data_IF_372680595671
#
_entry.id   IF_372680595671
#
_cell.length_a   1.000
_cell.length_b   1.000
_cell.length_c   1.000
_cell.angle_alpha   90.00
_cell.angle_beta   90.00
_cell.angle_gamma   90.00
#
_symmetry.space_group_name_H-M   'P 1'
#
loop_
_entity.id
_entity.type
_entity.pdbx_description
1 polymer ?
#
# COMPACT_ATOMS: atom_id res chain seq x y z
N UNK A 1 1.47 -6.98 -22.29
CA UNK A 1 1.48 -8.38 -21.26
C UNK A 1 1.87 -8.04 -20.03
N UNK A 2 1.33 -8.15 -19.06
CA UNK A 2 1.61 -8.14 -17.80
C UNK A 2 2.07 -9.63 -17.11
N UNK A 3 2.56 -9.98 -15.80
CA UNK A 3 2.40 -10.81 -15.36
C UNK A 3 1.20 -10.60 -14.40
N UNK A 4 0.56 -11.91 -14.07
CA UNK A 4 -0.71 -11.52 -12.95
C UNK A 4 -0.98 -12.91 -12.03
N UNK A 5 -0.37 -13.27 -10.57
CA UNK A 5 -0.56 -13.88 -10.00
C UNK A 5 -1.93 -13.71 -9.19
N UNK A 6 -2.32 -14.69 -8.87
CA UNK A 6 -3.56 -15.09 -7.88
C UNK A 6 -3.04 -14.86 -6.27
N UNK A 7 -3.25 -13.83 -5.49
CA UNK A 7 -2.31 -13.94 -3.83
C UNK A 7 -3.66 -14.83 -3.23
N UNK A 8 -4.97 -13.79 -3.60
CA UNK A 8 -6.13 -14.46 -2.52
C UNK A 8 -7.39 -14.44 -3.38
N UNK A 9 -8.54 -15.13 -2.92
CA UNK A 9 -9.83 -15.14 -3.32
C UNK A 9 -10.60 -15.37 -2.07
N UNK A 10 -11.84 -15.01 -1.93
CA UNK A 10 -12.62 -15.22 -1.66
C UNK A 10 -13.85 -15.23 -2.07
N UNK A 11 -14.68 -16.27 -2.49
CA UNK A 11 -16.25 -16.58 -2.83
C UNK A 11 -17.37 -15.40 -2.50
N UNK A 12 -17.95 -15.28 -3.14
CA UNK A 12 -19.30 -14.48 -2.31
C UNK A 12 -20.48 -15.64 -2.08
N UNK A 13 -21.03 -15.06 -1.39
CA UNK A 13 -21.96 -16.34 -0.26
C UNK A 13 -23.07 -16.87 -1.56
N UNK A 14 -23.52 -16.47 -2.09
CA UNK A 14 -24.53 -17.04 -3.38
C UNK A 14 -23.51 -17.00 -4.67
N UNK A 15 -23.38 -16.52 -5.01
CA UNK A 15 -22.37 -16.32 -5.99
C UNK A 15 -21.27 -15.31 -6.48
N UNK A 16 -19.92 -15.48 -7.29
CA UNK A 16 -19.51 -14.12 -7.84
C UNK A 16 -18.30 -14.66 -6.73
N UNK A 17 -17.73 -13.31 -6.97
CA UNK A 17 -16.60 -13.17 -6.13
C UNK A 17 -16.81 -12.05 -4.61
N UNK A 18 -16.63 -12.45 -3.85
CA UNK A 18 -16.46 -10.82 -2.85
C UNK A 18 -15.50 -10.38 -2.67
N UNK A 19 -14.20 -10.96 -2.60
CA UNK A 19 -13.01 -10.08 -2.61
C UNK A 19 -12.01 -10.92 -3.21
N UNK A 20 -10.66 -10.11 -4.59
CA UNK A 20 -10.17 -10.81 -4.66
C UNK A 20 -8.49 -10.25 -4.57
N UNK A 21 -7.57 -10.94 -4.71
CA UNK A 21 -6.01 -9.74 -4.91
C UNK A 21 -5.04 -10.59 -5.79
N UNK A 22 -4.66 -9.43 -6.51
CA UNK A 22 -3.59 -9.94 -7.39
C UNK A 22 -2.36 -9.30 -7.33
N UNK A 23 -1.43 -9.84 -7.50
CA UNK A 23 0.12 -9.52 -7.69
C UNK A 23 0.18 -9.35 -9.26
N UNK A 24 0.53 -8.10 -9.98
CA UNK A 24 0.80 -8.01 -11.56
C UNK A 24 2.05 -6.91 -11.58
N UNK A 25 3.25 -8.03 -12.09
CA UNK A 25 4.37 -7.62 -12.16
C UNK A 25 4.33 -7.13 -13.70
N UNK A 26 5.18 -6.12 -14.42
CA UNK A 26 5.51 -5.90 -15.43
C UNK A 26 6.21 -3.78 -15.18
N UNK A 27 6.61 -3.50 -16.79
CA UNK A 27 7.20 -2.68 -16.73
C UNK A 27 5.95 -1.42 -16.72
N UNK A 28 6.35 -0.23 -15.51
CA UNK A 28 5.13 0.53 -15.42
C UNK A 28 3.87 0.15 -14.95
N UNK A 29 4.16 -0.97 -14.10
CA UNK A 29 2.94 -1.73 -14.02
C UNK A 29 1.67 -0.57 -12.67
N UNK A 30 2.04 -0.86 -11.53
CA UNK A 30 1.38 0.60 -10.76
C UNK A 30 1.44 1.73 -11.29
N UNK A 31 2.10 2.87 -12.16
CA UNK A 31 1.97 3.76 -12.88
C UNK A 31 0.64 3.62 -13.93
N UNK A 32 0.42 2.87 -14.39
CA UNK A 32 -0.94 2.63 -15.36
C UNK A 32 -2.27 2.23 -14.11
N UNK A 33 -1.79 1.14 -13.68
CA UNK A 33 -2.76 0.85 -13.02
C UNK A 33 -3.51 1.45 -11.90
N UNK A 34 -2.59 2.40 -11.12
CA UNK A 34 -3.09 2.62 -10.49
C UNK A 34 -4.27 3.89 -10.14
N UNK A 35 -4.38 4.17 -11.71
CA UNK A 35 -5.75 4.90 -12.44
C UNK A 35 -7.15 4.52 -12.44
N UNK A 36 -7.08 3.20 -11.82
CA UNK A 36 -8.11 2.08 -11.59
C UNK A 36 -8.58 2.27 -10.27
N UNK A 37 -7.99 2.76 -9.17
CA UNK A 37 -8.35 3.06 -7.84
C UNK A 37 -9.27 3.51 -7.70
N UNK A 38 -10.52 3.12 -6.87
CA UNK A 38 -11.54 3.59 -6.69
C UNK A 38 -12.78 3.14 -6.46
N UNK A 39 -14.16 3.16 -6.74
CA UNK A 39 -15.57 2.91 -6.81
C UNK A 39 -15.99 2.92 -8.35
N UNK A 40 -16.18 1.07 -8.66
CA UNK A 40 -16.96 1.12 -9.90
C UNK A 40 -18.21 0.78 -9.77
N UNK A 41 -19.42 1.37 -10.45
CA UNK A 41 -20.77 0.89 -10.18
C UNK A 41 -21.25 0.33 -11.34
N UNK A 42 -21.69 -0.99 -11.01
CA UNK A 42 -22.16 -1.45 -12.23
C UNK A 42 -23.91 -1.52 -12.02
N UNK A 43 -24.44 -1.26 -13.28
CA UNK A 43 -25.86 -1.28 -13.45
C UNK A 43 -26.72 -2.06 -14.01
N UNK A 44 -27.14 -3.70 -13.70
CA UNK A 44 -27.52 -4.34 -14.62
C UNK A 44 -28.21 -5.62 -13.97
N UNK A 45 -29.43 -5.63 -15.17
CA UNK A 45 -30.38 -6.84 -14.67
C UNK A 45 -29.75 -8.06 -13.80
N UNK A 46 -30.26 -8.21 -12.69
CA UNK A 46 -29.35 -9.38 -12.04
C UNK A 46 -30.03 -10.84 -12.62
N UNK A 47 -28.73 -11.61 -13.10
CA UNK A 47 -28.90 -13.05 -13.41
C UNK A 47 -29.18 -14.22 -11.94
N UNK A 48 -29.24 -13.47 -10.54
CA UNK A 48 -29.58 -13.74 -9.61
C UNK A 48 -30.85 -14.12 -8.98
N UNK A 49 -31.19 -13.21 -9.59
CA UNK A 49 -33.17 -12.10 -9.25
C UNK A 49 -34.05 -12.74 -10.12
N UNK A 50 -35.36 -12.49 -9.32
CA UNK A 50 -36.35 -13.29 -10.13
C UNK A 50 -36.85 -11.68 -10.84
N UNK A 51 -37.09 -11.53 -11.86
CA UNK A 51 -37.42 -11.01 -12.50
C UNK A 51 -36.53 -9.65 -13.43
N UNK A 52 -37.11 -8.79 -14.12
CA UNK A 52 -36.34 -8.15 -14.91
C UNK A 52 -36.13 -6.41 -14.40
N UNK A 53 -36.24 -6.45 -13.31
CA UNK A 53 -35.68 -5.57 -12.51
C UNK A 53 -34.18 -5.31 -12.71
N UNK A 54 -33.49 -4.00 -13.06
CA UNK A 54 -32.24 -3.36 -12.87
C UNK A 54 -31.95 -3.01 -11.31
N UNK A 55 -30.45 -3.54 -11.23
CA UNK A 55 -29.92 -3.35 -9.89
C UNK A 55 -28.83 -2.69 -10.03
N UNK A 56 -28.39 -2.25 -8.83
CA UNK A 56 -27.14 -1.59 -8.99
C UNK A 56 -25.88 -2.32 -7.72
N UNK A 57 -25.21 -2.65 -8.33
CA UNK A 57 -23.44 -3.04 -7.91
C UNK A 57 -22.38 -2.40 -7.47
N UNK A 58 -21.53 -2.25 -6.35
CA UNK A 58 -20.08 -1.78 -6.50
C UNK A 58 -18.97 -2.58 -6.50
N UNK A 59 -18.44 -2.31 -6.82
CA UNK A 59 -16.89 -2.56 -6.78
C UNK A 59 -15.69 -1.76 -6.16
N UNK A 60 -15.08 -1.99 -5.20
CA UNK A 60 -13.96 -1.40 -4.64
C UNK A 60 -12.83 -1.77 -5.50
N UNK A 61 -11.60 -1.06 -6.06
CA UNK A 61 -10.37 -1.51 -6.86
C UNK A 61 -9.52 -0.61 -5.70
N UNK A 62 -8.61 -1.66 -5.43
CA UNK A 62 -7.61 -1.02 -4.95
C UNK A 62 -6.14 -1.50 -5.40
N UNK A 63 -4.96 -0.05 -5.58
CA UNK A 63 -4.13 -0.51 -6.38
C UNK A 63 -2.96 0.26 -5.94
N UNK A 64 -1.93 -0.91 -5.22
CA UNK A 64 -0.61 -0.46 -4.62
C UNK A 64 0.58 -0.58 -5.06
N UNK A 65 1.60 0.04 -4.73
CA UNK A 65 2.97 -1.10 -5.13
C UNK A 65 3.32 -1.77 -4.34
N UNK A 66 3.54 -3.11 -4.95
CA UNK A 66 4.48 -3.93 -4.17
C UNK A 66 6.32 -3.50 -3.17
N UNK A 67 6.16 -3.22 -2.21
CA UNK A 67 7.29 -2.97 -1.87
C UNK A 67 8.29 -4.26 -1.19
N UNK A 68 9.34 -4.18 -1.79
CA UNK A 68 10.35 -4.76 -1.58
C UNK A 68 10.62 -4.85 0.17
N UNK A 69 10.80 -6.36 0.22
CA UNK A 69 11.06 -6.64 1.84
C UNK A 69 11.95 -6.71 2.03
N UNK A 70 13.34 -6.04 0.46
CA UNK A 70 14.72 -6.25 0.89
C UNK A 70 14.77 -4.61 1.76
N UNK A 71 14.51 -4.35 2.97
CA UNK A 71 15.18 -3.01 3.44
C UNK A 71 16.39 -3.56 4.02
N UNK A 72 17.08 -2.94 3.22
CA UNK A 72 18.82 -2.66 3.71
C UNK A 72 19.16 -1.64 4.77
N UNK A 73 19.60 -1.82 6.06
CA UNK A 73 19.65 -0.75 6.83
C UNK A 73 20.98 -1.07 6.67
N UNK A 74 21.67 0.44 6.09
CA UNK A 74 23.15 1.15 6.05
C UNK A 74 22.96 2.35 7.27
N UNK A 75 23.74 1.95 8.33
CA UNK A 75 23.95 2.75 9.36
C UNK A 75 25.16 3.68 9.87
N UNK A 76 25.73 4.31 8.71
CA UNK A 76 26.25 5.36 8.69
C UNK A 76 27.48 5.51 10.83
N UNK A 77 28.45 5.17 10.75
CA UNK A 77 29.05 5.33 11.85
C UNK A 77 28.75 7.22 12.33
N UNK A 78 28.59 7.96 11.62
CA UNK A 78 28.30 9.29 11.97
C UNK A 78 27.22 9.39 12.79
N UNK A 79 26.26 8.63 12.38
CA UNK A 79 24.74 8.62 13.00
C UNK A 79 24.64 7.73 14.01
N UNK A 80 25.78 7.38 14.41
CA UNK A 80 25.83 6.53 15.74
C UNK A 80 26.85 7.38 16.92
N UNK A 81 26.09 6.88 18.48
CA UNK A 81 27.40 7.51 19.67
C UNK A 81 27.42 5.83 20.32
N UNK A 82 28.28 5.63 20.34
CA UNK A 82 28.68 4.28 21.50
C UNK A 82 29.45 4.89 22.50
N UNK A 83 28.61 4.72 23.37
CA UNK A 83 29.16 4.97 25.15
C UNK A 83 29.46 3.50 25.94
N UNK A 84 30.44 3.36 26.37
CA UNK A 84 30.91 2.31 27.47
C UNK A 84 30.71 2.48 28.69
N UNK A 85 30.33 1.63 29.60
CA UNK A 85 30.12 1.75 30.88
C UNK A 85 30.30 0.53 31.96
N UNK A 86 30.65 0.89 32.63
CA UNK A 86 30.39 -0.39 33.96
C UNK A 86 28.54 -0.73 34.46
N UNK A 87 28.91 -2.21 34.19
CA UNK A 87 27.03 -2.67 33.89
C UNK A 87 26.85 -2.98 35.93
N UNK A 88 26.02 -2.16 36.24
CA UNK A 88 25.50 -2.45 37.63
C UNK A 88 24.47 -4.01 37.64
N UNK A 89 25.03 -4.99 38.53
CA UNK A 89 24.36 -6.40 38.72
C UNK A 89 24.74 -7.16 39.31
N UNK A 90 24.03 -7.57 39.91
CA UNK A 90 24.28 -9.13 41.34
C UNK A 90 25.29 -10.05 40.54
N UNK A 91 26.22 -9.63 39.85
CA UNK A 91 27.48 -11.00 39.16
C UNK A 91 28.69 -10.65 39.87
N UNK A 92 29.44 -11.57 40.50
CA UNK A 92 30.71 -11.09 41.17
C UNK A 92 31.67 -10.72 40.51
N UNK A 93 32.93 -10.31 41.19
CA UNK A 93 34.13 -9.36 41.12
C UNK A 93 34.61 -9.07 39.89
N UNK A 94 34.58 -10.09 38.58
CA UNK A 94 34.73 -9.00 37.03
C UNK A 94 33.09 -8.34 36.58
N UNK A 95 32.06 -8.32 36.99
CA UNK A 95 31.34 -7.83 36.73
C UNK A 95 31.42 -6.25 36.59
N UNK A 96 31.74 -6.05 37.92
CA UNK A 96 31.97 -4.32 38.68
C UNK A 96 33.35 -3.45 38.11
N UNK A 97 34.22 -4.63 37.89
CA UNK A 97 35.63 -3.92 37.46
C UNK A 97 36.14 -3.66 36.24
N UNK A 98 35.56 -4.01 34.80
CA UNK A 98 35.63 -3.66 33.50
C UNK A 98 34.14 -2.70 32.85
N UNK A 99 34.54 -1.74 32.20
CA UNK A 99 33.77 -1.30 31.82
C UNK A 99 33.22 -1.85 29.92
N UNK A 100 32.48 -3.38 30.40
CA UNK A 100 32.30 -4.13 29.38
C UNK A 100 30.86 -3.60 28.46
N UNK A 101 30.29 -3.11 29.65
CA UNK A 101 29.23 -2.88 28.56
C UNK A 101 29.30 -1.71 27.87
N UNK A 102 28.00 -1.71 26.89
CA UNK A 102 28.23 -1.00 25.51
C UNK A 102 26.83 -0.09 25.74
N UNK A 103 26.50 0.61 25.44
CA UNK A 103 25.37 1.24 24.73
C UNK A 103 25.61 2.34 23.66
N UNK A 104 24.56 1.29 22.47
CA UNK A 104 24.57 2.64 21.29
C UNK A 104 23.37 3.37 21.01
N UNK A 105 23.57 4.54 20.78
CA UNK A 105 22.75 5.45 20.68
C UNK A 105 22.52 5.89 18.79
N UNK A 106 21.62 5.43 18.00
CA UNK A 106 21.10 6.38 16.78
C UNK A 106 20.89 7.59 17.16
N UNK A 107 21.31 8.95 16.85
CA UNK A 107 21.18 9.48 16.65
C UNK A 107 20.05 10.42 15.75
N UNK A 108 19.74 9.90 14.66
CA UNK A 108 18.51 10.62 14.34
C UNK A 108 17.01 9.98 14.30
N UNK A 109 17.13 8.78 15.14
CA UNK A 109 15.62 8.02 15.81
C UNK A 109 16.01 8.28 16.99
N UNK A 110 17.12 8.67 18.10
CA UNK A 110 16.95 8.25 19.53
C UNK A 110 17.08 7.11 19.94
N UNK A 111 17.22 6.10 19.25
CA UNK A 111 16.72 4.56 19.57
C UNK A 111 17.88 4.32 20.32
N UNK A 112 17.87 3.81 21.23
CA UNK A 112 19.04 3.02 22.64
C UNK A 112 18.99 1.51 23.01
N UNK A 113 20.29 1.00 22.02
CA UNK A 113 20.14 -0.38 22.70
C UNK A 113 21.32 -0.12 23.61
N UNK A 114 21.72 -1.67 24.25
CA UNK A 114 22.63 -1.61 25.41
C UNK A 114 23.23 -3.19 25.30
N UNK A 115 23.97 -3.69 25.40
CA UNK A 115 24.40 -4.79 25.54
C UNK A 115 25.70 -5.17 26.62
N UNK A 116 25.41 -6.05 27.53
CA UNK A 116 26.05 -6.65 28.77
C UNK A 116 27.17 -7.47 29.38
N UNK A 117 27.31 -8.28 27.96
CA UNK A 117 28.36 -9.58 28.04
C UNK A 117 29.38 -9.25 29.31
N UNK A 118 30.25 -10.50 28.85
CA UNK A 118 31.93 -10.46 29.22
C UNK A 118 32.59 -9.84 28.36
N UNK A 119 32.35 -9.62 27.31
CA UNK A 119 33.54 -8.76 26.52
C UNK A 119 33.02 -7.82 25.51
N UNK A 120 33.37 -6.72 25.87
CA UNK A 120 33.07 -5.53 25.43
C UNK A 120 32.90 -5.48 23.72
N UNK A 121 33.82 -6.14 23.17
CA UNK A 121 33.60 -6.62 21.55
C UNK A 121 32.78 -7.06 21.10
N UNK A 122 32.45 -8.38 21.61
CA UNK A 122 30.81 -9.42 21.21
C UNK A 122 29.79 -8.00 21.78
N UNK A 123 29.79 -7.55 22.41
CA UNK A 123 28.44 -6.15 23.15
C UNK A 123 28.50 -5.45 22.42
N UNK A 124 29.36 -4.53 21.50
CA UNK A 124 29.24 -3.90 20.40
C UNK A 124 28.72 -4.56 19.26
N UNK A 125 29.08 -5.43 18.75
CA UNK A 125 28.47 -6.49 17.99
C UNK A 125 27.10 -6.74 17.89
N UNK A 126 26.36 -7.54 19.16
CA UNK A 126 25.15 -7.66 19.76
C UNK A 126 24.47 -6.45 19.95
N UNK A 127 24.86 -4.80 20.10
CA UNK A 127 24.01 -3.81 20.43
C UNK A 127 23.83 -3.34 18.41
N UNK A 128 25.08 -3.75 18.08
CA UNK A 128 24.86 -3.09 16.37
C UNK A 128 23.75 -3.82 15.61
N UNK A 129 24.15 -5.04 15.72
CA UNK A 129 22.55 -6.35 15.54
C UNK A 129 21.22 -6.17 16.13
N UNK A 130 21.33 -5.48 17.11
CA UNK A 130 20.24 -5.17 17.62
C UNK A 130 19.55 -3.57 16.97
N UNK A 131 20.32 -3.15 17.33
CA UNK A 131 20.25 -1.81 16.37
C UNK A 131 19.57 -1.52 15.28
N UNK A 132 19.99 -2.34 14.34
CA UNK A 132 19.83 -2.73 12.90
C UNK A 132 18.51 -3.40 12.65
N UNK A 133 17.95 -4.28 13.97
CA UNK A 133 16.88 -5.04 13.41
C UNK A 133 15.54 -3.83 14.27
N UNK A 134 16.02 -3.60 15.35
CA UNK A 134 14.69 -2.47 15.51
C UNK A 134 14.85 -1.41 14.60
N UNK A 135 15.79 -0.82 13.96
CA UNK A 135 15.88 0.19 12.40
C UNK A 135 14.97 -0.69 11.38
N UNK A 136 15.26 -1.46 11.43
CA UNK A 136 14.54 -2.41 10.17
C UNK A 136 12.86 -2.48 10.65
N UNK A 137 12.39 -2.86 12.05
CA UNK A 137 11.18 -2.84 12.59
C UNK A 137 10.67 -1.55 12.14
N UNK A 138 11.19 -0.33 12.87
CA UNK A 138 10.89 0.95 12.30
C UNK A 138 10.79 1.31 11.03
N UNK A 139 11.44 0.77 10.09
CA UNK A 139 11.28 1.11 8.40
C UNK A 139 9.57 0.39 7.89
N UNK A 140 9.29 -1.07 8.45
CA UNK A 140 7.98 -1.29 8.27
C UNK A 140 7.43 -1.07 8.85
N UNK A 141 6.95 -0.51 10.14
CA UNK A 141 5.66 0.27 10.57
C UNK A 141 5.64 1.57 9.92
N UNK A 142 6.76 2.15 9.45
CA UNK A 142 6.40 3.36 8.57
C UNK A 142 6.02 2.91 7.64
N UNK A 143 6.32 1.83 6.84
CA UNK A 143 5.55 1.57 5.76
C UNK A 143 4.37 0.97 5.06
N UNK A 144 4.05 0.26 6.57
CA UNK A 144 2.71 -0.29 6.71
C UNK A 144 1.52 0.84 7.61
N UNK A 145 2.23 1.91 7.66
CA UNK A 145 1.13 3.04 8.03
C UNK A 145 0.97 4.08 7.04
N UNK A 146 2.38 4.40 6.04
CA UNK A 146 1.78 4.94 4.92
C UNK A 146 0.86 4.21 3.98
N UNK A 147 0.84 2.92 3.88
CA UNK A 147 0.30 1.67 2.93
C UNK A 147 -1.41 2.26 3.96
N UNK A 148 -1.77 2.07 5.12
CA UNK A 148 -3.12 2.11 6.36
C UNK A 148 -3.32 3.54 5.90
N UNK A 149 -2.38 4.42 5.58
CA UNK A 149 -3.46 5.80 5.31
C UNK A 149 -3.81 6.08 4.12
N UNK A 150 -2.98 5.14 3.29
CA UNK A 150 -3.28 5.38 1.94
C UNK A 150 -4.93 4.58 2.04
N UNK A 151 -5.26 3.38 2.93
CA UNK A 151 -6.48 3.13 3.11
C UNK A 151 -7.35 3.30 3.56
N UNK A 152 -7.22 4.42 4.72
CA UNK A 152 -7.89 5.42 5.10
C UNK A 152 -8.90 6.17 4.60
N UNK A 153 -7.83 6.67 3.31
CA UNK A 153 -8.19 7.70 2.61
C UNK A 153 -9.21 7.14 1.88
N UNK A 154 -9.59 6.18 1.31
CA UNK A 154 -10.39 5.55 0.89
C UNK A 154 -11.75 5.58 1.00
N UNK A 155 -12.47 6.50 0.72
CA UNK A 155 -14.46 6.76 0.92
C UNK A 155 -14.72 4.96 1.07
N UNK A 156 -15.79 4.88 1.72
CA UNK A 156 -16.87 3.92 1.29
C UNK A 156 -17.26 3.66 -0.05
N UNK A 157 -17.56 2.58 -0.05
CA UNK A 157 -17.34 1.93 -1.25
C UNK A 157 -19.25 2.31 -1.44
N UNK A 158 -19.65 3.95 -1.94
CA UNK A 158 -21.32 4.49 -2.03
C UNK A 158 -21.29 5.74 -3.27
N UNK A 159 -22.20 5.84 -3.03
CA UNK A 159 -22.77 6.91 -4.25
C UNK A 159 -21.61 8.08 -4.54
N UNK A 160 -21.15 8.38 -3.58
CA UNK A 160 -19.90 10.00 -3.54
C UNK A 160 -18.66 9.81 -3.90
N UNK A 161 -18.13 8.29 -4.12
CA UNK A 161 -16.81 8.17 -4.66
C UNK A 161 -16.42 7.61 -6.26
N UNK A 162 -17.48 7.71 -6.71
CA UNK A 162 -17.60 6.55 -7.68
C UNK A 162 -16.49 7.14 -8.72
N UNK A 163 -15.36 6.53 -9.15
CA UNK A 163 -14.90 6.89 -10.64
C UNK A 163 -15.60 6.60 -11.95
N UNK A 164 -15.91 5.33 -12.08
CA UNK A 164 -16.67 4.81 -13.33
C UNK A 164 -17.84 4.16 -13.28
N UNK A 165 -18.87 4.21 -14.59
CA UNK A 165 -20.20 3.34 -14.15
C UNK A 165 -20.26 3.19 -15.58
N UNK A 166 -20.67 1.66 -15.40
CA UNK A 166 -20.92 0.64 -15.84
C UNK A 166 -22.30 0.70 -16.07
N UNK A 167 -22.97 0.62 -17.17
CA UNK A 167 -24.85 0.35 -17.47
C UNK A 167 -24.89 -1.07 -18.83
N UNK A 168 -24.94 -1.61 -18.27
CA UNK A 168 -25.49 -2.43 -19.51
C UNK A 168 -27.00 -2.76 -19.73
N UNK A 169 -27.73 -2.25 -19.42
CA UNK A 169 -29.32 -2.30 -19.57
C UNK A 169 -30.00 -1.34 -18.77
N UNK A 170 -31.11 -0.32 -19.66
CA UNK A 170 -31.68 -0.34 -21.37
C UNK A 170 -30.81 -0.26 -22.21
N UNK A 171 -29.80 0.24 -21.84
CA UNK A 171 -28.23 1.03 -23.02
C UNK A 171 -26.97 0.82 -22.37
N UNK A 172 -26.00 0.37 -23.46
CA UNK A 172 -25.09 -0.12 -23.12
C UNK A 172 -23.82 1.43 -23.13
N UNK A 173 -23.34 1.35 -21.97
CA UNK A 173 -22.27 2.13 -21.45
C UNK A 173 -21.29 2.18 -20.12
N UNK A 174 -19.90 2.83 -20.91
CA UNK A 174 -19.37 2.54 -20.00
C UNK A 174 -18.64 4.43 -19.72
N UNK A 175 -18.87 4.97 -18.71
CA UNK A 175 -18.41 6.40 -18.49
C UNK A 175 -17.27 6.42 -17.14
N UNK A 176 -16.35 7.18 -17.92
CA UNK A 176 -15.17 7.87 -16.15
C UNK A 176 -15.78 9.14 -15.85
N UNK A 177 -16.01 9.24 -14.47
CA UNK A 177 -16.56 10.27 -14.10
C UNK A 177 -15.67 11.81 -13.77
N UNK A 178 -14.31 10.83 -13.78
CA UNK A 178 -13.82 12.12 -13.64
C UNK A 178 -12.63 12.64 -14.96
N UNK A 179 -12.92 12.07 -16.05
CA UNK A 179 -12.42 12.50 -17.75
C UNK A 179 -13.59 12.23 -18.63
N UNK A 180 -15.04 12.36 -18.02
CA UNK A 180 -16.05 11.77 -18.95
C UNK A 180 -15.77 11.28 -20.31
N UNK A 181 -14.47 10.45 -20.40
CA UNK A 181 -14.38 9.49 -21.35
C UNK A 181 -15.43 8.40 -21.23
N UNK A 182 -16.22 7.97 -22.53
CA UNK A 182 -17.07 7.24 -22.25
C UNK A 182 -17.53 6.26 -23.66
N UNK A 183 -17.99 5.09 -23.53
CA UNK A 183 -17.96 4.18 -24.82
C UNK A 183 -18.76 3.30 -24.80
N UNK A 184 -20.31 2.77 -25.88
CA UNK A 184 -21.16 2.01 -26.00
C UNK A 184 -20.46 0.58 -25.50
N UNK A 185 -19.30 0.23 -26.09
CA UNK A 185 -18.48 -0.71 -25.69
C UNK A 185 -18.43 -1.56 -24.22
N UNK A 186 -19.20 -2.19 -24.09
CA UNK A 186 -19.18 -2.30 -22.39
C UNK A 186 -18.62 -3.59 -22.43
N UNK A 187 -18.88 -4.51 -22.66
CA UNK A 187 -17.86 -6.09 -22.99
C UNK A 187 -16.65 -5.85 -22.92
N UNK A 188 -16.31 -5.17 -24.28
CA UNK A 188 -15.08 -5.01 -24.43
C UNK A 188 -14.39 -4.83 -23.08
N UNK A 189 -14.41 -3.38 -22.66
CA UNK A 189 -14.49 -3.01 -21.18
C UNK A 189 -14.34 -3.86 -20.11
N UNK A 190 -15.21 -4.77 -19.54
CA UNK A 190 -15.13 -5.67 -18.95
C UNK A 190 -14.00 -6.91 -19.47
N UNK A 191 -13.65 -7.07 -20.38
CA UNK A 191 -12.66 -7.79 -21.04
C UNK A 191 -11.28 -7.41 -20.53
N UNK A 192 -10.87 -6.03 -20.56
CA UNK A 192 -9.60 -5.77 -20.28
C UNK A 192 -9.29 -4.51 -21.27
N UNK A 193 -10.12 -3.75 -22.10
CA UNK A 193 -10.00 -2.89 -23.17
C UNK A 193 -10.36 -1.39 -21.95
N UNK A 194 -9.58 -1.14 -20.94
CA UNK A 194 -9.19 0.07 -20.16
C UNK A 194 -8.28 0.84 -20.53
N UNK A 195 -7.91 0.52 -21.83
CA UNK A 195 -6.06 1.37 -21.67
C UNK A 195 -7.07 3.29 -22.33
N UNK A 196 -8.05 3.36 -22.55
CA UNK A 196 -8.33 5.13 -23.01
C UNK A 196 -8.58 5.39 -21.69
N UNK A 197 -9.32 4.29 -20.78
CA UNK A 197 -9.85 5.39 -19.27
C UNK A 197 -8.10 5.65 -18.07
N UNK A 198 -7.48 5.12 -18.78
CA UNK A 198 -5.91 4.66 -18.23
C UNK A 198 -5.22 6.21 -18.47
N UNK A 199 -5.44 6.32 -19.94
CA UNK A 199 -4.71 7.01 -20.35
C UNK A 199 -5.51 8.69 -20.20
N UNK A 200 -6.49 8.81 -20.65
CA UNK A 200 -7.53 10.06 -20.08
C UNK A 200 -6.96 10.21 -18.74
N UNK A 201 -7.02 9.69 -17.70
CA UNK A 201 -6.77 10.02 -15.92
C UNK A 201 -4.96 10.53 -15.97
N UNK A 202 -4.45 9.72 -16.67
CA UNK A 202 -2.85 9.55 -16.28
C UNK A 202 -2.27 10.92 -17.05
N UNK A 203 -2.85 11.64 -17.94
CA UNK A 203 -2.78 12.88 -19.12
C UNK A 203 -3.83 13.62 -17.91
N UNK A 204 -4.89 14.02 -17.02
CA UNK A 204 -5.49 14.52 -16.49
C UNK A 204 -4.29 14.96 -15.09
N UNK A 205 -3.94 13.54 -14.89
CA UNK A 205 -3.20 14.17 -13.58
C UNK A 205 -1.87 14.75 -13.42
N UNK A 206 -1.49 14.60 -14.99
CA UNK A 206 -0.47 15.36 -15.90
C UNK A 206 -0.04 16.60 -15.61
N UNK A 207 -1.30 17.00 -15.71
CA UNK A 207 -2.21 18.60 -16.66
C UNK A 207 -2.41 19.23 -15.12
N UNK A 208 -1.73 18.92 -14.10
CA UNK A 208 -2.51 19.15 -12.96
C UNK A 208 -3.82 19.95 -12.49
N UNK A 209 -4.85 19.53 -13.17
CA UNK A 209 -6.28 19.87 -13.07
C UNK A 209 -6.68 18.68 -12.49
N UNK A 210 -6.91 19.29 -10.77
CA UNK A 210 -8.02 18.20 -10.04
C UNK A 210 -9.61 18.77 -10.25
N UNK A 211 -10.23 18.23 -9.72
CA UNK A 211 -11.88 18.25 -10.23
C UNK A 211 -12.48 19.14 -8.90
N UNK A 212 -11.25 19.78 -8.12
CA UNK A 212 -11.52 20.71 -7.25
C UNK A 212 -11.59 22.53 -7.83
N UNK A 213 -9.98 22.34 -8.94
CA UNK A 213 -10.64 23.79 -9.44
C UNK A 213 -11.27 23.60 -11.01
N UNK A 214 -11.70 22.51 -11.12
CA UNK A 214 -12.77 22.77 -12.44
C UNK A 214 -14.15 23.27 -11.29
N UNK A 215 -14.26 22.77 -10.73
CA UNK A 215 -15.49 23.24 -10.07
C UNK A 215 -15.16 24.94 -9.25
N UNK A 216 -14.35 25.44 -9.43
CA UNK A 216 -13.48 27.23 -8.42
C UNK A 216 -13.80 27.93 -9.77
N UNK A 217 -14.05 27.42 -10.74
CA UNK A 217 -14.47 28.74 -11.66
C UNK A 217 -15.94 28.78 -11.67
N UNK A 218 -16.90 27.98 -11.47
CA UNK A 218 -18.16 27.95 -11.76
C UNK A 218 -18.99 29.39 -10.52
#
# INVERSE_FOLDING_TARGET
GYQVEMLSETPGEEAGIKSVAYKVSGPNAYGWLKSESGVHRLVRISPFGSGDKRQTSFASVWVYPVVDDNIEIVIPDSEIRIDTYRSSGAGGQHVNTTDSAVRITHLPTNIVVTSSMKSQHQNREIAMNALKSRLYQLELDRRNAEINAQHAAKGDAGWGNQIRSYVLQPYQMVKDLRTSVETSDTQGVLDGDLDRFMAATLAMDVAGKSRAEANAED
#
